data_IF_238733852741
#
_entry.id   IF_238733852741
#
_cell.length_a   1.000
_cell.length_b   1.000
_cell.length_c   1.000
_cell.angle_alpha   90.00
_cell.angle_beta   90.00
_cell.angle_gamma   90.00
#
_symmetry.space_group_name_H-M   'P 1'
#
loop_
_entity.id
_entity.type
_entity.pdbx_description
1 polymer ?
#
# COMPACT_ATOMS: atom_id res chain seq x y z
N UNK A 1 21.53 -2.87 -7.82
CA UNK A 1 20.21 -2.50 -6.94
C UNK A 1 19.02 -2.67 -7.46
N UNK A 2 18.11 -3.59 -6.67
CA UNK A 2 17.47 -4.03 -6.89
C UNK A 2 16.11 -2.69 -7.13
N UNK A 3 14.74 -3.12 -7.81
CA UNK A 3 13.49 -2.24 -8.06
C UNK A 3 12.58 -2.89 -6.81
N UNK A 4 11.64 -1.99 -6.76
CA UNK A 4 10.24 -2.96 -5.87
C UNK A 4 9.26 -2.33 -6.54
N UNK A 5 8.05 -2.83 -5.94
CA UNK A 5 6.69 -2.34 -6.37
C UNK A 5 6.17 -2.44 -4.83
N UNK A 6 5.74 -0.82 -4.85
CA UNK A 6 5.20 -0.44 -3.42
C UNK A 6 3.52 -0.32 -3.33
N UNK A 7 2.56 -0.66 -2.57
CA UNK A 7 0.88 -0.23 -2.99
C UNK A 7 0.89 -0.20 -1.40
N UNK A 8 0.04 0.79 -0.63
CA UNK A 8 -0.79 1.15 0.21
C UNK A 8 -1.96 1.76 0.15
N UNK A 9 -2.86 0.80 1.73
CA UNK A 9 -3.86 1.83 1.97
C UNK A 9 -3.80 3.15 2.55
N UNK A 10 -4.77 3.77 2.74
CA UNK A 10 -5.12 4.71 3.76
C UNK A 10 -6.31 4.87 4.74
N UNK A 11 -6.22 5.66 5.70
CA UNK A 11 -7.10 6.06 6.81
C UNK A 11 -6.76 7.65 6.20
N UNK A 12 -8.16 8.43 6.85
CA UNK A 12 -8.00 10.13 6.64
C UNK A 12 -7.80 10.30 8.00
N UNK A 13 -6.69 11.28 8.60
CA UNK A 13 -6.75 12.48 9.25
C UNK A 13 -7.65 13.22 9.23
N UNK A 14 -7.37 14.34 10.35
CA UNK A 14 -7.19 15.82 9.93
C UNK A 14 -7.28 16.49 8.65
N UNK A 15 -7.92 17.57 8.47
CA UNK A 15 -7.08 18.46 7.44
C UNK A 15 -7.09 17.23 5.63
N UNK A 16 -7.99 16.78 5.38
CA UNK A 16 -7.81 15.33 4.81
C UNK A 16 -6.34 14.33 4.73
N UNK A 17 -5.84 14.66 5.68
CA UNK A 17 -4.45 14.36 5.44
C UNK A 17 -4.31 12.71 5.60
N UNK A 18 -4.03 11.62 4.85
CA UNK A 18 -3.55 10.62 3.99
C UNK A 18 -2.33 10.01 5.09
N UNK A 19 -3.12 8.91 6.30
CA UNK A 19 -2.06 8.14 6.90
C UNK A 19 -2.19 6.48 6.59
N UNK A 20 -0.89 5.95 6.33
CA UNK A 20 -0.83 4.86 5.89
C UNK A 20 -1.24 4.00 6.50
N UNK A 21 -2.30 3.04 6.75
CA UNK A 21 -2.68 1.99 7.10
C UNK A 21 -2.28 0.87 6.55
N UNK A 22 -2.63 0.10 5.56
CA UNK A 22 -2.00 -1.12 5.32
C UNK A 22 -0.57 -0.82 3.97
N UNK A 23 0.65 -1.41 3.97
CA UNK A 23 1.29 -1.61 3.35
C UNK A 23 2.15 -3.08 2.40
N UNK A 24 2.58 -2.85 1.46
CA UNK A 24 3.00 -4.17 0.80
C UNK A 24 4.05 -3.42 -0.18
N UNK A 25 5.51 -3.66 -0.18
CA UNK A 25 6.18 -4.13 -0.58
C UNK A 25 6.71 -5.20 -1.38
N UNK A 26 7.08 -5.76 -2.89
CA UNK A 26 8.06 -6.73 -3.40
C UNK A 26 8.41 -6.49 -4.51
N UNK A 27 10.01 -6.99 -4.19
CA UNK A 27 11.18 -6.78 -5.16
C UNK A 27 10.64 -7.61 -6.97
N UNK A 28 11.20 -7.02 -7.51
CA UNK A 28 11.07 -7.18 -8.64
C UNK A 28 11.55 -8.08 -9.75
N UNK A 29 12.76 -8.30 -9.66
CA UNK A 29 13.51 -9.42 -9.88
C UNK A 29 13.27 -10.46 -8.75
N UNK A 30 13.37 -10.87 -7.75
CA UNK A 30 13.16 -12.03 -6.26
C UNK A 30 11.38 -12.13 -6.27
N UNK A 31 11.22 -12.89 -5.20
CA UNK A 31 9.83 -12.92 -4.23
C UNK A 31 10.07 -12.26 -3.20
N UNK A 32 11.09 -11.23 -2.61
CA UNK A 32 11.39 -10.81 -1.58
C UNK A 32 10.04 -9.96 -1.09
N UNK A 33 9.59 -10.09 -0.25
CA UNK A 33 8.18 -9.10 0.29
C UNK A 33 8.24 -9.07 1.76
N UNK A 34 7.01 -8.04 1.70
CA UNK A 34 7.07 -7.42 3.10
C UNK A 34 5.77 -6.85 2.91
N UNK A 35 5.04 -6.99 4.73
CA UNK A 35 3.71 -6.72 4.20
C UNK A 35 3.52 -5.86 6.35
N UNK A 36 2.96 -4.59 5.98
CA UNK A 36 2.97 -4.27 7.08
C UNK A 36 1.15 -3.83 7.19
N UNK A 37 0.56 -3.85 8.72
CA UNK A 37 -0.53 -3.58 8.77
C UNK A 37 -0.24 -2.43 9.96
N UNK A 38 -0.39 -1.63 9.83
CA UNK A 38 -0.18 0.08 11.20
C UNK A 38 -1.39 1.06 12.00
N UNK A 39 -0.89 0.44 13.01
CA UNK A 39 -1.98 0.96 14.20
C UNK A 39 -1.98 2.20 14.14
N UNK A 40 -3.24 2.90 14.02
CA UNK A 40 -3.72 4.29 13.97
C UNK A 40 -4.48 4.90 14.91
N UNK A 41 -4.24 4.36 16.52
CA UNK A 41 -5.08 4.56 17.43
C UNK A 41 -5.17 5.80 18.04
N UNK A 42 -3.69 6.66 17.65
CA UNK A 42 -3.64 8.21 18.48
C UNK A 42 -4.16 8.96 17.06
N UNK A 43 -4.41 8.84 15.82
CA UNK A 43 -4.96 9.20 14.88
C UNK A 43 -5.83 10.82 15.53
N UNK A 44 -5.88 11.76 15.75
CA UNK A 44 -7.03 12.69 15.86
C UNK A 44 -7.67 12.77 14.68
N UNK A 45 -9.28 13.11 14.61
CA UNK A 45 -10.01 12.71 13.45
C UNK A 45 -11.20 13.98 14.03
N UNK A 46 -11.55 14.77 12.67
CA UNK A 46 -12.42 15.41 12.21
C UNK A 46 -13.93 14.25 12.20
N UNK A 47 -14.86 15.34 11.84
CA UNK A 47 -16.53 14.72 11.74
C UNK A 47 -16.23 14.18 9.89
N UNK A 48 -15.20 14.48 9.24
CA UNK A 48 -15.39 13.81 8.09
C UNK A 48 -14.96 12.79 7.98
N UNK A 49 -12.97 12.73 8.32
CA UNK A 49 -12.43 11.63 8.51
C UNK A 49 -12.84 10.20 9.56
N UNK A 50 -13.47 10.71 10.49
CA UNK A 50 -14.48 9.86 10.97
C UNK A 50 -15.43 9.09 10.60
N UNK A 51 -16.11 9.49 9.76
CA UNK A 51 -17.32 8.94 8.82
C UNK A 51 -16.55 8.33 7.87
N UNK A 52 -15.66 8.82 6.89
CA UNK A 52 -14.58 7.99 5.74
C UNK A 52 -13.87 6.80 6.09
N UNK A 53 -13.06 7.06 7.54
CA UNK A 53 -12.65 5.84 8.06
C UNK A 53 -13.74 5.00 8.50
N UNK A 54 -15.08 4.98 9.34
CA UNK A 54 -15.78 3.97 9.61
C UNK A 54 -16.32 3.42 8.34
N UNK A 55 -16.46 4.39 7.03
CA UNK A 55 -16.78 3.61 5.59
C UNK A 55 -15.52 2.51 5.04
N UNK A 56 -14.79 2.75 5.11
CA UNK A 56 -13.17 1.98 5.06
C UNK A 56 -13.24 0.72 5.83
N UNK A 57 -13.44 0.80 7.10
CA UNK A 57 -13.13 -0.03 7.95
C UNK A 57 -14.91 -1.02 7.68
N UNK A 58 -15.84 -0.81 7.09
CA UNK A 58 -16.68 -1.44 6.93
C UNK A 58 -17.16 -1.72 5.66
N UNK A 59 -16.65 -1.25 4.71
CA UNK A 59 -17.08 -1.30 3.04
C UNK A 59 -15.97 -1.57 2.21
N UNK A 60 -14.32 -1.80 2.94
CA UNK A 60 -13.23 -1.33 1.94
C UNK A 60 -12.36 -2.48 2.22
N UNK A 61 -11.53 -1.64 3.35
CA UNK A 61 -9.95 -2.72 3.91
C UNK A 61 -10.46 -3.40 5.14
N UNK A 62 -11.73 -3.13 5.88
CA UNK A 62 -11.94 -4.23 6.86
C UNK A 62 -10.84 -4.36 7.95
N UNK A 63 -10.07 -2.99 8.58
CA UNK A 63 -9.42 -3.01 9.35
C UNK A 63 -9.63 -1.37 9.72
N UNK A 64 -10.00 -1.57 11.40
CA UNK A 64 -9.70 -0.85 12.24
C UNK A 64 -9.00 -0.15 12.31
N UNK A 65 -8.81 1.07 13.41
CA UNK A 65 -7.72 2.46 13.14
C UNK A 65 -7.10 1.44 14.11
N UNK A 66 -7.15 0.70 15.48
CA UNK A 66 -6.49 0.27 16.53
C UNK A 66 -5.94 -1.10 15.87
N UNK A 67 -6.53 -1.70 14.58
CA UNK A 67 -6.11 -2.70 14.35
C UNK A 67 -4.69 -2.94 13.58
N UNK A 68 -3.54 -3.58 13.74
CA UNK A 68 -2.54 -3.64 13.15
C UNK A 68 -1.14 -4.76 13.80
N UNK A 69 -0.03 -4.71 13.47
CA UNK A 69 1.09 -4.92 13.79
C UNK A 69 2.21 -4.69 14.00
N UNK A 70 2.31 -2.79 14.05
CA UNK A 70 3.06 -2.33 13.50
C UNK A 70 2.65 -0.61 14.28
N UNK A 71 3.42 -0.02 15.31
CA UNK A 71 2.69 1.25 15.79
C UNK A 71 2.73 2.40 14.72
N UNK A 72 2.40 3.35 14.31
CA UNK A 72 2.09 4.05 13.17
C UNK A 72 3.63 5.29 13.36
N UNK A 73 4.04 5.13 14.01
CA UNK A 73 5.38 5.97 14.49
C UNK A 73 6.88 5.03 14.12
N UNK A 74 6.66 4.08 13.92
CA UNK A 74 7.59 2.87 13.04
C UNK A 74 8.24 2.95 11.48
N UNK A 75 6.55 3.53 11.09
CA UNK A 75 6.28 4.15 9.47
C UNK A 75 8.08 4.28 8.67
N UNK A 76 7.74 5.70 9.38
CA UNK A 76 8.87 6.68 9.07
C UNK A 76 10.53 5.95 8.96
N UNK A 77 10.60 4.96 10.04
CA UNK A 77 11.84 3.92 10.01
C UNK A 77 11.64 3.07 8.98
N UNK A 78 10.92 2.16 8.89
CA UNK A 78 10.48 1.08 8.01
C UNK A 78 10.84 1.80 6.66
N UNK A 79 10.08 2.71 6.19
CA UNK A 79 10.18 3.20 4.76
C UNK A 79 11.88 3.52 4.55
N UNK A 80 12.67 4.44 5.69
CA UNK A 80 13.68 4.72 5.45
C UNK A 80 14.64 3.52 5.10
N UNK A 81 14.38 2.79 5.86
CA UNK A 81 15.31 1.04 6.00
C UNK A 81 15.59 0.72 4.93
N UNK A 82 14.37 0.69 3.96
CA UNK A 82 14.11 -0.09 2.25
C UNK A 82 15.51 0.32 1.52
N UNK A 83 15.83 -0.65 0.63
CA UNK A 83 17.32 -0.19 0.44
C UNK A 83 17.22 -0.72 -1.26
N UNK A 84 15.93 0.32 -2.07
CA UNK A 84 15.63 0.42 -3.62
C UNK A 84 16.46 1.37 -3.87
N UNK A 85 16.85 0.74 -5.34
CA UNK A 85 17.24 1.99 -6.05
C UNK A 85 15.85 2.57 -6.62
N UNK A 86 15.12 1.94 -6.70
CA UNK A 86 14.03 2.66 -7.82
C UNK A 86 12.41 1.79 -7.01
N UNK A 87 11.54 2.79 -6.63
CA UNK A 87 10.01 1.92 -6.52
C UNK A 87 8.88 2.46 -7.44
N UNK A 88 8.23 1.16 -7.99
CA UNK A 88 7.04 1.65 -8.29
C UNK A 88 5.91 1.75 -7.38
N UNK A 89 5.30 2.84 -7.92
CA UNK A 89 3.96 2.97 -7.01
C UNK A 89 2.65 3.29 -8.21
N UNK A 90 1.60 2.51 -7.99
CA UNK A 90 0.41 3.16 -8.37
C UNK A 90 -0.67 3.75 -7.93
N UNK A 91 -0.68 4.83 -9.02
CA UNK A 91 -1.10 6.52 -8.87
C UNK A 91 -0.54 7.21 -8.30
N UNK A 92 -0.75 8.67 -8.49
CA UNK A 92 0.38 9.54 -8.81
C UNK A 92 0.07 10.24 -7.06
N UNK A 93 -1.47 10.12 -6.18
CA UNK A 93 -1.41 10.50 -5.49
C UNK A 93 -0.90 9.94 -3.93
N UNK A 94 -0.33 8.42 -4.34
CA UNK A 94 0.20 7.47 -3.63
C UNK A 94 1.75 7.99 -3.70
N UNK A 95 2.24 7.73 -4.86
CA UNK A 95 3.35 8.49 -4.86
C UNK A 95 3.76 9.92 -4.30
N UNK A 96 2.89 10.57 -4.39
CA UNK A 96 3.19 11.71 -2.94
C UNK A 96 3.51 11.90 -1.76
N UNK A 97 2.52 10.77 -1.11
CA UNK A 97 2.51 10.33 -0.10
C UNK A 97 4.08 9.35 0.64
N UNK A 98 4.10 9.09 -0.12
CA UNK A 98 5.48 8.02 0.07
C UNK A 98 6.62 8.78 -0.19
N UNK A 99 6.67 9.96 -1.24
CA UNK A 99 7.71 11.09 -1.15
C UNK A 99 7.95 11.79 -0.16
N UNK A 100 6.90 12.13 0.59
CA UNK A 100 7.13 12.94 2.04
C UNK A 100 8.06 12.09 2.46
N UNK A 101 8.40 10.90 3.05
CA UNK A 101 8.80 9.92 3.86
C UNK A 101 10.16 9.63 3.10
N UNK A 102 10.03 9.27 1.71
CA UNK A 102 11.43 8.64 1.01
C UNK A 102 12.08 9.64 -0.09
N UNK A 103 12.21 11.22 -0.18
CA UNK A 103 12.44 11.65 -1.12
C UNK A 103 13.77 11.74 -1.52
N UNK A 104 14.90 10.55 -1.17
CA UNK A 104 15.87 10.29 -1.58
C UNK A 104 16.17 9.07 -2.34
N UNK A 105 14.52 7.88 -2.77
CA UNK A 105 14.42 7.31 -3.53
C UNK A 105 13.55 7.51 -4.78
N UNK A 106 14.12 6.71 -5.71
CA UNK A 106 13.15 6.99 -7.17
C UNK A 106 11.97 6.52 -7.31
N UNK A 107 11.14 7.57 -7.01
CA UNK A 107 9.38 6.83 -7.22
C UNK A 107 9.13 7.30 -8.41
N UNK A 108 8.71 5.80 -8.86
CA UNK A 108 8.08 6.04 -10.48
C UNK A 108 6.56 5.54 -10.02
N UNK A 109 5.77 6.56 -11.12
CA UNK A 109 4.53 6.43 -11.24
C UNK A 109 4.41 4.80 -12.16
N UNK A 110 3.71 3.59 -12.26
CA UNK A 110 3.84 2.75 -12.86
C UNK A 110 2.66 2.79 -14.12
N UNK A 111 2.17 3.54 -13.71
CA UNK A 111 0.92 3.87 -14.88
C UNK A 111 1.48 5.13 -16.05
N UNK A 112 2.63 5.45 -15.96
CA UNK A 112 3.24 6.12 -16.75
C UNK A 112 4.16 5.31 -17.40
N UNK A 113 4.32 4.19 -17.11
CA UNK A 113 4.71 2.88 -17.98
C UNK A 113 3.22 2.00 -18.69
N UNK A 114 2.12 2.40 -18.81
CA UNK A 114 1.05 1.65 -19.04
C UNK A 114 0.36 0.52 -18.76
N UNK A 115 0.47 0.40 -17.10
CA UNK A 115 0.17 0.02 -16.24
C UNK A 115 -1.35 0.07 -16.56
N UNK A 116 -2.30 -0.48 -16.68
CA UNK A 116 -4.00 -1.11 -16.37
C UNK A 116 -4.52 -0.62 -15.37
N UNK A 117 -5.79 -0.37 -15.01
CA UNK A 117 -5.91 -0.38 -13.63
C UNK A 117 -6.13 -1.89 -13.09
N UNK A 118 -6.20 -2.02 -11.62
CA UNK A 118 -6.31 -2.97 -10.94
C UNK A 118 -6.97 -3.88 -11.50
N UNK A 119 -8.18 -3.67 -11.40
CA UNK A 119 -9.48 -4.73 -12.04
C UNK A 119 -9.16 -5.20 -13.72
N UNK A 120 -8.02 -5.06 -14.13
CA UNK A 120 -7.90 -5.61 -15.57
C UNK A 120 -6.42 -6.21 -15.71
N UNK A 121 -5.91 -6.37 -14.25
CA UNK A 121 -4.67 -6.95 -13.83
C UNK A 121 -4.74 -8.29 -13.04
N UNK A 122 -5.42 -7.89 -11.89
CA UNK A 122 -6.25 -8.74 -10.84
C UNK A 122 -7.09 -9.64 -11.72
N UNK A 123 -6.60 -10.79 -11.74
CA UNK A 123 -7.30 -12.22 -12.64
C UNK A 123 -7.77 -12.77 -11.67
N UNK A 124 -8.51 -14.16 -11.83
CA UNK A 124 -9.20 -14.72 -11.31
C UNK A 124 -8.12 -15.86 -10.55
N UNK A 125 -6.94 -15.87 -11.28
CA UNK A 125 -6.33 -16.48 -10.15
C UNK A 125 -5.88 -16.09 -9.02
N UNK A 126 -5.51 -16.94 -7.94
CA UNK A 126 -5.50 -16.95 -6.51
C UNK A 126 -4.02 -16.43 -6.39
N UNK A 127 -3.79 -15.28 -6.87
CA UNK A 127 -2.63 -14.64 -6.10
C UNK A 127 -2.38 -14.66 -4.26
N UNK A 128 -1.46 -14.14 -3.86
CA UNK A 128 -1.08 -13.86 -2.42
C UNK A 128 -1.49 -13.19 -1.64
N UNK A 129 -2.19 -13.54 -0.71
CA UNK A 129 -3.00 -12.46 0.17
C UNK A 129 -2.47 -12.37 1.70
N UNK A 130 -2.74 -11.23 2.37
CA UNK A 130 -2.19 -11.38 3.38
C UNK A 130 -2.76 -12.12 4.84
N UNK A 131 -2.44 -12.58 5.83
CA UNK A 131 -3.20 -13.93 6.39
C UNK A 131 -4.25 -13.01 7.20
N UNK A 132 -4.22 -11.24 7.35
CA UNK A 132 -5.57 -10.93 7.69
C UNK A 132 -6.91 -10.69 6.91
N UNK A 133 -6.40 -10.85 5.72
CA UNK A 133 -7.70 -10.90 4.72
C UNK A 133 -8.14 -12.13 3.65
N UNK A 134 -7.44 -12.93 4.47
CA UNK A 134 -7.58 -14.16 4.12
C UNK A 134 -9.25 -14.74 4.30
N UNK A 135 -10.01 -14.05 4.95
CA UNK A 135 -11.43 -14.44 5.01
C UNK A 135 -12.56 -13.13 4.99
N UNK A 136 -11.36 -11.96 4.06
CA UNK A 136 -11.91 -11.04 3.46
C UNK A 136 -12.24 -11.12 1.90
N UNK A 137 -12.38 -10.05 1.01
CA UNK A 137 -12.20 -9.64 -0.40
C UNK A 137 -10.29 -9.42 -0.39
N UNK A 138 -9.74 -10.27 -0.99
CA UNK A 138 -8.60 -10.06 -1.14
C UNK A 138 -8.00 -9.04 -2.20
N UNK A 139 -8.91 -8.76 -3.10
CA UNK A 139 -8.56 -7.49 -4.20
C UNK A 139 -8.43 -6.37 -3.14
N UNK A 140 -8.70 -6.18 -2.08
CA UNK A 140 -8.62 -5.12 -1.11
C UNK A 140 -7.02 -4.49 -0.58
N UNK A 141 -6.73 -5.98 -0.22
CA UNK A 141 -5.31 -6.50 0.58
C UNK A 141 -3.87 -5.79 -0.94
N UNK A 142 -3.08 -4.60 0.12
CA UNK A 142 -1.92 -4.39 -0.45
C UNK A 142 -1.08 -5.24 -1.06
N UNK A 143 -0.85 -6.52 -0.20
CA UNK A 143 -0.53 -8.03 -0.63
C UNK A 143 -0.38 -8.36 -1.78
N UNK A 144 -2.00 -8.36 -2.27
CA UNK A 144 -2.55 -8.97 -3.52
C UNK A 144 -2.20 -8.09 -4.45
N UNK A 145 -2.35 -6.71 -4.39
CA UNK A 145 -2.30 -6.10 -5.15
C UNK A 145 -0.61 -5.77 -5.65
N UNK A 146 0.25 -5.51 -4.67
CA UNK A 146 1.66 -5.46 -5.19
C UNK A 146 1.97 -6.79 -5.87
N UNK A 147 1.59 -8.30 -5.94
CA UNK A 147 2.07 -9.49 -6.97
C UNK A 147 1.46 -9.39 -7.90
N UNK A 148 0.14 -8.56 -8.14
CA UNK A 148 -0.67 -8.18 -9.26
C UNK A 148 -0.04 -7.09 -10.37
N UNK A 149 0.29 -6.14 -9.57
CA UNK A 149 1.66 -5.49 -10.31
C UNK A 149 2.73 -5.87 -10.65
N UNK A 150 3.19 -6.29 -9.71
CA UNK A 150 4.46 -7.09 -10.40
C UNK A 150 4.22 -8.06 -11.58
N UNK A 151 2.96 -8.84 -11.60
CA UNK A 151 2.81 -9.90 -12.53
C UNK A 151 2.63 -9.42 -13.55
N UNK A 152 2.34 -7.84 -14.09
CA UNK A 152 2.01 -7.48 -15.44
C UNK A 152 3.43 -6.56 -15.60
N UNK A 153 4.12 -6.13 -13.86
CA UNK A 153 5.69 -5.44 -14.73
C UNK A 153 6.14 -6.18 -15.34
N UNK A 154 6.53 -7.39 -14.83
CA UNK A 154 7.33 -8.89 -15.65
C UNK A 154 7.30 -8.93 -17.12
N UNK A 155 5.64 -9.07 -17.12
CA UNK A 155 5.46 -9.13 -18.48
C UNK A 155 5.64 -8.22 -19.39
N UNK A 156 6.16 -7.10 -18.86
CA UNK A 156 5.87 -5.86 -19.78
C UNK A 156 7.50 -4.65 -19.87
N UNK A 157 8.40 -5.44 -19.16
CA UNK A 157 9.50 -5.06 -18.56
C UNK A 157 10.75 -5.67 -19.34
#
# INVERSE_FOLDING_TARGET
MSSAILDMQCVLGMDNKYMIKEMSIVDTETWATQHWIFKNSKLKQDNKSRKTNKWLERNYHQLSLDYGDIEYEELSRILNSLKFRCIYVKGDQKKQVFMEYIPHVALINIEDLGCPRLEQICDDETLSCCIFHMEFNPKQCTFYKVFAIRKWFIKNS
#
